data_IF_823629198837
#
_entry.id   IF_823629198837
#
_cell.length_a   1.000
_cell.length_b   1.000
_cell.length_c   1.000
_cell.angle_alpha   90.00
_cell.angle_beta   90.00
_cell.angle_gamma   90.00
#
_symmetry.space_group_name_H-M   'P 1'
#
loop_
_entity.id
_entity.type
_entity.pdbx_description
1 polymer ?
#
# COMPACT_ATOMS: atom_id res chain seq x y z
N UNK A 1 -25.30 0.50 14.13
CA UNK A 1 -24.81 2.10 13.46
C UNK A 1 -26.04 2.78 12.73
N UNK A 2 -26.66 3.29 12.92
CA UNK A 2 -27.46 4.19 12.63
C UNK A 2 -28.52 3.88 11.30
N UNK A 3 -27.94 2.90 10.13
CA UNK A 3 -28.38 2.50 8.83
C UNK A 3 -27.45 2.83 8.39
N UNK A 4 -27.97 1.79 6.90
CA UNK A 4 -27.21 2.14 5.49
C UNK A 4 -26.67 3.46 5.02
N UNK A 5 -26.03 3.77 4.71
CA UNK A 5 -25.39 5.11 4.47
C UNK A 5 -25.20 5.14 2.55
N UNK A 6 -25.08 3.98 2.00
CA UNK A 6 -25.00 3.47 0.88
C UNK A 6 -25.82 2.31 0.29
N UNK A 7 -26.48 1.86 -0.85
CA UNK A 7 -26.95 0.99 -1.81
C UNK A 7 -26.27 0.04 -2.18
N UNK A 8 -24.88 0.12 -2.59
CA UNK A 8 -24.02 -0.40 -2.69
C UNK A 8 -22.56 -0.11 -2.58
N UNK A 9 -21.92 -1.24 -2.18
CA UNK A 9 -20.39 -1.00 -1.85
C UNK A 9 -19.18 -1.44 -2.78
N UNK A 10 -18.86 -0.42 -3.38
CA UNK A 10 -17.40 -0.60 -4.75
C UNK A 10 -16.32 -1.69 -3.62
N UNK A 11 -15.89 -2.53 -4.17
CA UNK A 11 -15.00 -3.10 -3.49
C UNK A 11 -13.67 -3.46 -4.53
N UNK A 12 -12.31 -3.43 -4.16
CA UNK A 12 -11.06 -4.14 -4.63
C UNK A 12 -10.94 -5.67 -4.27
N UNK A 13 -9.95 -5.84 -4.68
CA UNK A 13 -9.57 -7.42 -4.11
C UNK A 13 -8.00 -7.30 -4.21
N UNK A 14 -8.14 -8.24 -2.91
CA UNK A 14 -6.81 -8.39 -2.69
C UNK A 14 -6.16 -10.11 -3.51
N UNK A 15 -5.16 -9.85 -4.51
CA UNK A 15 -4.66 -11.07 -5.26
C UNK A 15 -3.59 -11.01 -5.76
N UNK A 16 -2.99 -12.14 -6.16
CA UNK A 16 -1.67 -11.80 -6.87
C UNK A 16 -2.08 -11.99 -8.43
N UNK A 17 -3.74 -11.77 -8.92
CA UNK A 17 -3.99 -12.16 -10.51
C UNK A 17 -4.85 -10.96 -10.75
N UNK A 18 -4.20 -9.86 -10.72
CA UNK A 18 -4.60 -8.76 -11.31
C UNK A 18 -5.77 -8.12 -12.00
N UNK A 19 -5.14 -9.17 -13.01
CA UNK A 19 -5.97 -9.33 -14.81
C UNK A 19 -7.55 -9.87 -14.11
N UNK A 20 -7.37 -11.02 -13.44
CA UNK A 20 -8.84 -11.72 -12.98
C UNK A 20 -9.85 -10.67 -12.13
N UNK A 21 -8.69 -9.70 -11.21
CA UNK A 21 -9.47 -9.05 -10.50
C UNK A 21 -10.13 -7.97 -11.31
N UNK A 22 -9.71 -7.48 -12.16
CA UNK A 22 -10.42 -6.49 -13.30
C UNK A 22 -11.35 -7.19 -13.75
N UNK A 23 -11.35 -8.11 -14.48
CA UNK A 23 -12.19 -9.11 -15.27
C UNK A 23 -13.57 -9.69 -14.59
N UNK A 24 -13.33 -9.80 -12.87
CA UNK A 24 -14.34 -9.65 -12.18
C UNK A 24 -15.24 -8.74 -11.81
N UNK A 25 -14.73 -7.24 -12.39
CA UNK A 25 -15.59 -5.83 -12.01
C UNK A 25 -15.36 -5.48 -10.32
N UNK A 26 -14.00 -5.68 -9.97
CA UNK A 26 -13.93 -5.10 -9.01
C UNK A 26 -13.19 -3.94 -9.26
N UNK A 27 -13.18 -2.37 -8.06
CA UNK A 27 -12.30 -1.08 -8.69
C UNK A 27 -11.10 -1.46 -8.65
N UNK A 28 -10.51 -2.13 -7.88
CA UNK A 28 -8.85 -2.19 -7.81
C UNK A 28 -8.36 -3.50 -7.67
N UNK A 29 -6.77 -3.66 -7.14
CA UNK A 29 -6.24 -4.61 -7.10
C UNK A 29 -5.30 -4.40 -6.24
N UNK A 30 -5.28 -5.04 -5.14
CA UNK A 30 -4.04 -4.93 -3.78
C UNK A 30 -3.12 -6.15 -4.29
N UNK A 31 -1.80 -6.20 -4.63
CA UNK A 31 -0.79 -7.24 -4.63
C UNK A 31 0.10 -7.06 -3.77
N UNK A 32 0.84 -8.39 -3.79
CA UNK A 32 1.55 -8.30 -2.30
C UNK A 32 3.20 -7.98 -2.73
N UNK A 33 3.95 -7.67 -2.29
CA UNK A 33 5.38 -7.22 -2.31
C UNK A 33 6.19 -8.64 -2.50
N UNK A 34 6.84 -8.76 -3.27
CA UNK A 34 7.62 -9.79 -3.20
C UNK A 34 8.88 -10.44 -2.55
N UNK A 35 9.21 -9.23 -2.71
CA UNK A 35 11.11 -8.95 -1.91
C UNK A 35 11.07 -8.12 -0.82
N UNK A 36 11.79 -8.41 0.03
CA UNK A 36 12.13 -7.12 0.98
C UNK A 36 13.44 -6.77 1.42
N UNK A 37 14.09 -6.12 2.19
CA UNK A 37 14.97 -5.36 2.27
C UNK A 37 16.36 -6.38 2.28
N UNK A 38 16.00 -7.60 2.56
CA UNK A 38 16.85 -8.50 2.93
C UNK A 38 17.52 -8.91 1.60
N UNK A 39 16.70 -8.87 0.35
CA UNK A 39 17.28 -9.32 -0.99
C UNK A 39 17.60 -8.22 -1.35
N UNK A 40 18.22 -7.19 -1.10
CA UNK A 40 18.95 -5.78 -1.73
C UNK A 40 18.43 -5.46 -2.79
N UNK A 41 19.66 -4.61 -3.73
CA UNK A 41 19.09 -3.90 -5.12
C UNK A 41 18.44 -4.94 -5.86
N UNK A 42 18.94 -5.99 -5.67
CA UNK A 42 18.07 -7.30 -6.97
C UNK A 42 16.95 -7.22 -6.50
N UNK A 43 16.72 -7.48 -5.12
CA UNK A 43 15.37 -7.89 -4.73
C UNK A 43 14.44 -6.34 -5.27
N UNK A 44 14.61 -5.22 -4.81
CA UNK A 44 14.09 -3.88 -5.50
C UNK A 44 13.98 -3.93 -7.23
N UNK A 45 15.06 -4.37 -7.77
CA UNK A 45 15.00 -4.64 -9.26
C UNK A 45 13.83 -5.17 -10.21
N UNK A 46 13.60 -7.04 -9.29
CA UNK A 46 12.73 -8.06 -9.74
C UNK A 46 10.99 -7.41 -8.75
N UNK A 47 11.17 -6.26 -7.75
CA UNK A 47 9.62 -5.71 -7.10
C UNK A 47 9.35 -5.10 -8.17
N UNK A 48 10.31 -4.26 -8.59
CA UNK A 48 9.95 -2.94 -10.25
C UNK A 48 9.55 -3.79 -11.16
N UNK A 49 9.96 -4.64 -11.86
CA UNK A 49 9.74 -6.17 -12.57
C UNK A 49 8.28 -6.15 -12.38
N UNK A 50 7.77 -7.18 -11.49
CA UNK A 50 6.76 -7.52 -11.18
C UNK A 50 5.53 -6.49 -11.09
N UNK A 51 6.09 -5.37 -10.87
CA UNK A 51 4.86 -4.49 -10.71
C UNK A 51 4.53 -3.73 -11.91
N UNK A 52 5.61 -3.52 -12.78
CA UNK A 52 5.30 -3.41 -14.45
C UNK A 52 4.60 -4.38 -15.01
N UNK A 53 4.96 -5.74 -14.71
CA UNK A 53 4.07 -6.52 -15.18
C UNK A 53 2.66 -6.62 -14.81
N UNK A 54 2.10 -6.42 -13.32
CA UNK A 54 0.95 -6.04 -13.23
C UNK A 54 0.55 -5.33 -13.63
N UNK A 55 0.67 -3.48 -13.60
CA UNK A 55 0.59 -2.69 -14.56
C UNK A 55 -0.05 -3.04 -15.76
N UNK A 56 1.07 -3.35 -16.63
CA UNK A 56 0.71 -3.86 -18.11
C UNK A 56 -0.52 -4.61 -18.07
N UNK A 57 -0.92 -6.00 -16.99
CA UNK A 57 -2.36 -6.81 -17.61
C UNK A 57 -3.38 -5.97 -17.15
N UNK A 58 -3.24 -4.74 -16.50
CA UNK A 58 -4.65 -4.06 -16.24
C UNK A 58 -4.64 -2.38 -16.81
N UNK A 59 -3.61 -1.52 -17.47
CA UNK A 59 -3.37 -0.92 -18.12
C UNK A 59 -3.70 0.13 -17.27
N UNK A 60 -3.24 1.58 -17.68
CA UNK A 60 -2.68 2.99 -17.01
C UNK A 60 -3.90 3.13 -15.82
N UNK A 61 -5.47 2.80 -16.32
CA UNK A 61 -6.18 3.60 -15.88
C UNK A 61 -7.18 2.53 -14.25
N UNK A 62 -6.29 1.39 -13.88
CA UNK A 62 -6.96 0.38 -13.17
C UNK A 62 -6.53 0.57 -11.78
N UNK A 63 -6.83 1.13 -10.69
CA UNK A 63 -6.21 1.02 -9.78
C UNK A 63 -5.32 0.26 -9.29
N UNK A 64 -3.62 -0.11 -8.83
CA UNK A 64 -3.14 -0.87 -8.24
C UNK A 64 -2.41 -0.30 -6.56
N UNK A 65 -2.19 -1.50 -5.64
CA UNK A 65 -2.20 -1.16 -4.40
C UNK A 65 -1.01 -2.16 -4.42
N UNK A 66 0.28 -1.64 -3.11
CA UNK A 66 0.68 -2.61 -2.88
C UNK A 66 1.00 -3.08 -1.72
N UNK A 67 0.36 -4.50 -1.07
CA UNK A 67 0.64 -4.77 0.56
C UNK A 67 2.33 -5.23 0.88
N UNK A 68 2.49 -4.53 2.16
CA UNK A 68 4.07 -4.83 2.40
C UNK A 68 4.00 -6.11 3.49
N UNK A 69 2.76 -6.29 4.13
CA UNK A 69 2.99 -6.87 5.65
C UNK A 69 3.90 -6.99 6.35
N UNK A 70 4.33 -5.72 7.16
CA UNK A 70 5.11 -5.29 7.82
C UNK A 70 6.61 -5.36 7.62
N UNK A 71 6.89 -6.07 6.18
CA UNK A 71 8.61 -6.69 6.28
C UNK A 71 9.20 -5.81 5.89
N UNK A 72 9.24 -4.34 5.97
CA UNK A 72 10.16 -3.03 5.30
C UNK A 72 10.78 -2.53 6.40
N UNK A 73 11.78 -1.69 6.26
CA UNK A 73 12.45 -0.42 6.55
C UNK A 73 12.09 0.71 6.50
N UNK A 74 12.65 1.97 7.22
CA UNK A 74 11.85 2.89 6.72
C UNK A 74 13.00 3.80 5.75
N UNK A 75 14.55 3.35 5.23
CA UNK A 75 14.91 3.49 4.00
C UNK A 75 14.39 3.09 2.98
N UNK A 76 14.54 1.38 2.77
CA UNK A 76 13.83 0.77 1.71
C UNK A 76 12.32 1.08 1.82
N UNK A 77 11.27 1.70 2.41
CA UNK A 77 10.05 1.88 1.91
C UNK A 77 10.10 3.63 1.25
N UNK A 78 10.65 4.56 1.68
CA UNK A 78 10.95 5.54 1.24
C UNK A 78 11.22 5.79 -0.39
N UNK A 79 12.25 4.54 -0.24
CA UNK A 79 12.96 4.26 -2.02
C UNK A 79 12.18 3.53 -2.81
N UNK A 80 10.99 2.43 -1.80
CA UNK A 80 9.92 1.41 -3.02
C UNK A 80 8.72 2.59 -3.24
N UNK A 81 8.50 3.54 -1.98
CA UNK A 81 6.93 4.69 -2.52
C UNK A 81 7.83 5.50 -3.64
N UNK A 82 8.69 6.29 -3.69
CA UNK A 82 9.57 7.07 -4.89
C UNK A 82 9.27 6.38 -6.64
N UNK A 83 8.95 4.91 -6.35
CA UNK A 83 9.37 3.96 -7.31
C UNK A 83 7.75 3.66 -7.78
N UNK A 84 7.09 3.52 -6.86
CA UNK A 84 5.13 3.29 -6.78
C UNK A 84 4.83 4.78 -7.46
N UNK A 85 5.09 5.71 -7.44
CA UNK A 85 5.00 7.01 -7.22
C UNK A 85 5.00 7.41 -8.57
N UNK A 86 5.83 6.53 -9.41
CA UNK A 86 6.10 7.12 -10.75
C UNK A 86 5.49 6.62 -11.71
N UNK A 87 5.17 7.87 -12.74
CA UNK A 87 4.00 7.85 -13.67
C UNK A 87 3.99 5.97 -14.37
N UNK A 88 4.94 5.64 -14.83
CA UNK A 88 4.81 4.48 -15.13
C UNK A 88 4.11 3.24 -14.58
N UNK A 89 3.89 3.24 -13.33
CA UNK A 89 3.29 2.30 -12.20
C UNK A 89 2.43 3.04 -11.76
N UNK A 90 2.51 4.35 -11.27
CA UNK A 90 1.14 5.06 -11.05
C UNK A 90 0.48 4.03 -10.04
N UNK A 91 0.52 3.74 -8.73
CA UNK A 91 0.36 3.02 -7.67
C UNK A 91 -0.55 3.81 -6.62
N UNK A 92 -1.36 3.15 -6.10
CA UNK A 92 -2.78 4.18 -5.13
C UNK A 92 -1.92 3.92 -4.13
N UNK A 93 -2.05 3.27 -3.74
CA UNK A 93 -1.50 3.23 -2.31
C UNK A 93 -0.07 1.69 -1.87
N UNK A 94 0.64 1.78 -1.10
CA UNK A 94 1.31 0.88 -0.21
C UNK A 94 0.77 1.10 0.92
N UNK A 95 0.97 -0.22 1.47
CA UNK A 95 -0.10 -0.84 2.51
C UNK A 95 1.13 -1.39 3.43
N UNK A 96 1.04 -1.06 5.35
CA UNK A 96 1.55 -1.99 5.66
C UNK A 96 2.94 -2.44 5.59
N UNK A 97 3.79 -0.84 5.78
CA UNK A 97 5.14 -1.27 4.68
C UNK A 97 6.45 -1.40 6.07
N UNK A 98 5.98 -1.14 7.54
CA UNK A 98 6.84 -1.27 8.67
C UNK A 98 6.25 -2.25 9.61
N UNK A 99 6.95 -2.64 10.37
CA UNK A 99 6.31 -3.09 11.79
C UNK A 99 5.52 -2.73 12.13
N UNK A 100 4.28 -2.80 13.13
CA UNK A 100 3.02 -2.05 13.64
C UNK A 100 3.62 -1.16 14.97
N UNK A 101 4.33 -1.73 15.63
CA UNK A 101 5.16 -1.07 16.59
C UNK A 101 5.98 0.25 16.51
N UNK A 102 6.47 0.40 15.38
CA UNK A 102 7.58 1.59 14.93
C UNK A 102 6.13 2.55 14.25
N UNK A 103 5.69 3.38 15.21
CA UNK A 103 5.19 4.21 14.88
C UNK A 103 5.63 5.48 13.99
N UNK A 104 6.68 5.97 14.69
CA UNK A 104 7.66 7.37 14.80
C UNK A 104 7.92 7.01 13.10
N UNK A 105 8.74 5.61 12.23
CA UNK A 105 9.47 5.44 11.37
C UNK A 105 7.53 5.84 10.19
N UNK A 106 6.85 4.96 10.87
CA UNK A 106 5.56 5.76 9.56
C UNK A 106 5.36 7.13 9.97
N UNK A 107 5.58 7.70 10.79
CA UNK A 107 5.71 8.79 10.53
C UNK A 107 6.85 9.97 9.86
N UNK A 108 7.92 9.17 9.54
CA UNK A 108 9.05 9.71 8.69
C UNK A 108 8.96 9.72 7.72
N UNK A 109 8.38 7.87 7.14
CA UNK A 109 8.04 7.79 5.77
C UNK A 109 6.64 8.56 5.19
N UNK A 110 6.00 8.97 5.76
CA UNK A 110 5.43 9.96 5.63
C UNK A 110 5.23 11.60 5.37
N UNK A 111 6.54 11.69 6.09
CA UNK A 111 6.78 13.09 6.13
C UNK A 111 7.94 12.84 4.37
N UNK A 112 8.06 12.33 4.40
CA UNK A 112 9.32 11.95 3.24
C UNK A 112 8.94 11.82 1.73
N UNK A 113 7.31 11.15 1.74
CA UNK A 113 6.87 10.82 0.80
C UNK A 113 5.57 11.09 0.41
N UNK A 114 4.68 11.58 1.46
CA UNK A 114 3.00 11.31 1.78
C UNK A 114 2.72 12.52 0.78
N UNK A 115 3.88 13.29 0.05
CA UNK A 115 3.18 14.44 -1.15
C UNK A 115 3.47 14.02 -2.69
N UNK A 116 3.32 12.74 -2.47
CA UNK A 116 4.01 12.54 -3.78
C UNK A 116 2.44 11.55 -4.77
N UNK A 117 1.59 11.62 -3.99
CA UNK A 117 0.37 11.09 -5.12
C UNK A 117 0.00 9.62 -4.75
N UNK A 118 0.96 8.88 -4.12
CA UNK A 118 0.85 7.69 -3.09
C UNK A 118 0.26 7.98 -1.94
N UNK A 119 -0.47 6.75 -1.72
CA UNK A 119 -1.24 6.75 -0.35
C UNK A 119 -0.62 5.98 0.41
N UNK A 120 -0.21 6.06 1.65
CA UNK A 120 -0.18 5.73 2.70
C UNK A 120 -0.65 4.80 3.88
N UNK A 121 -0.70 3.67 3.81
CA UNK A 121 -1.84 2.74 4.47
C UNK A 121 -1.28 1.85 5.76
N UNK A 122 -1.78 1.49 6.73
CA UNK A 122 -1.52 0.92 8.14
C UNK A 122 -3.00 0.55 8.53
N UNK A 123 -2.57 -0.56 10.07
CA UNK A 123 -3.60 -0.49 10.89
C UNK A 123 -3.98 -2.12 10.66
N UNK A 124 -3.63 -3.01 10.05
CA UNK A 124 -4.55 -4.10 10.87
C UNK A 124 -3.89 -5.19 11.52
N UNK A 125 -3.09 -4.55 12.06
CA UNK A 125 -2.18 -5.70 12.92
C UNK A 125 -1.90 -4.61 14.41
N UNK A 126 -3.06 -3.31 14.27
CA UNK A 126 -2.82 -2.76 15.43
C UNK A 126 -4.58 -2.19 16.14
N UNK A 127 -4.42 -2.31 17.32
CA UNK A 127 -5.74 -2.73 18.05
C UNK A 127 -5.94 -1.58 19.00
N UNK A 128 -7.14 -1.63 19.41
CA UNK A 128 -7.84 -0.48 20.77
C UNK A 128 -7.83 0.81 20.00
N UNK A 129 -8.61 2.02 20.65
CA UNK A 129 -8.65 3.24 20.74
C UNK A 129 -7.57 3.84 20.90
N UNK A 130 -6.33 3.64 21.71
CA UNK A 130 -5.36 4.05 22.00
C UNK A 130 -3.76 4.02 20.98
N UNK A 131 -4.11 2.53 20.18
CA UNK A 131 -3.14 2.34 19.34
C UNK A 131 -3.58 3.12 17.95
N UNK A 132 -4.82 3.12 17.78
CA UNK A 132 -4.90 3.84 16.41
C UNK A 132 -4.78 5.74 16.91
N UNK A 133 -5.03 6.39 17.97
CA UNK A 133 -4.69 7.41 18.17
C UNK A 133 -2.76 7.68 18.08
N UNK A 134 -2.23 7.12 18.47
CA UNK A 134 -0.47 6.63 18.51
C UNK A 134 -0.31 7.30 16.52
N UNK A 135 -1.18 6.33 16.02
CA UNK A 135 -0.87 6.34 13.97
C UNK A 135 -1.62 8.02 14.05
N UNK A 136 -2.53 8.23 14.62
CA UNK A 136 -3.40 9.90 14.14
C UNK A 136 -1.93 10.81 14.31
N UNK A 137 -1.61 10.57 15.76
CA UNK A 137 -1.32 12.00 16.61
C UNK A 137 0.19 11.87 15.47
N UNK A 138 0.45 10.34 15.65
CA UNK A 138 1.74 10.79 14.56
C UNK A 138 2.02 11.20 13.08
N UNK A 139 0.46 10.81 12.05
CA UNK A 139 0.24 11.24 11.39
C UNK A 139 0.43 9.85 9.98
N UNK A 140 0.93 9.00 10.54
CA UNK A 140 1.31 7.70 10.40
C UNK A 140 0.68 6.95 8.93
N UNK A 141 -0.65 7.54 8.73
CA UNK A 141 -0.91 6.86 7.47
C UNK A 141 -1.62 8.14 6.43
N UNK A 142 -2.62 7.61 5.90
CA UNK A 142 -3.68 8.13 4.57
C UNK A 142 -4.64 7.80 5.43
N UNK A 143 -4.94 6.66 5.01
CA UNK A 143 -6.26 5.47 5.49
C UNK A 143 -5.43 4.78 6.77
N UNK A 144 -6.50 4.34 7.56
CA UNK A 144 -6.53 3.31 8.82
C UNK A 144 -6.97 2.17 8.40
N UNK A 145 -6.44 0.84 8.65
CA UNK A 145 -7.40 -0.32 8.18
C UNK A 145 -7.45 -1.39 9.29
N UNK A 146 -7.96 -0.83 10.25
CA UNK A 146 -8.37 -1.77 11.48
C UNK A 146 -8.99 -3.30 11.28
#
# INVERSE_FOLDING_TARGET
MGGATKAILPMYTTTSRADIGKKLGFTGCKIACPYGPADGLSGMKKNVEYFQQARAQVGDGFPLMLDCYMALTVPYSISLARRLAEPDLHFTWMEEFLPPDDYDGYGEVMKAVGNLGLLLTTGEHEYSRFGFKQLLDKRAAHILQP
#
